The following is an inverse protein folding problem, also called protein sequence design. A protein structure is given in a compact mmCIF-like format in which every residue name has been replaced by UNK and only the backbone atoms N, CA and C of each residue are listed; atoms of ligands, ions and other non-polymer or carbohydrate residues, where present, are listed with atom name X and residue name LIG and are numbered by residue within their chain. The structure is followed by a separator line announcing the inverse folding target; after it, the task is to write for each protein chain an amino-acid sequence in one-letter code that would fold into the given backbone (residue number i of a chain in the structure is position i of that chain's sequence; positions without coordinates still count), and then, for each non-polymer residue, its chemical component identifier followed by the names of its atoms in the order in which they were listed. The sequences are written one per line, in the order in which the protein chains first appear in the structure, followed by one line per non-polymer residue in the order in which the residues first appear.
data_IF_769061882145
#
_entry.id   IF_769061882145
#
_cell.length_a   1.000
_cell.length_b   1.000
_cell.length_c   1.000
_cell.angle_alpha   90.00
_cell.angle_beta   90.00
_cell.angle_gamma   90.00
#
_symmetry.space_group_name_H-M   'P 1'
#
loop_
_entity.id
_entity.type
_entity.pdbx_description
1 polymer ?
#
# COMPACT_ATOMS: atom_id res chain seq x y z
N UNK A 1 -12.23 18.63 -25.17
CA UNK A 1 -11.21 18.65 -24.85
C UNK A 1 -11.08 19.05 -23.10
N UNK A 2 -11.23 18.39 -22.13
CA UNK A 2 -11.33 19.14 -20.87
C UNK A 2 -9.68 18.65 -20.49
N UNK A 3 -9.20 20.42 -20.47
CA UNK A 3 -8.14 20.07 -19.64
C UNK A 3 -7.37 19.52 -18.58
N UNK A 4 -7.38 19.01 -18.36
CA UNK A 4 -6.75 18.63 -16.93
C UNK A 4 -5.92 19.20 -15.98
N UNK A 5 -6.29 20.02 -15.36
CA UNK A 5 -5.32 21.10 -14.77
C UNK A 5 -3.85 19.54 -13.53
N UNK A 6 -2.67 20.58 -13.46
CA UNK A 6 -1.48 19.78 -12.83
C UNK A 6 -2.18 19.26 -11.33
N UNK A 7 -2.34 19.78 -10.64
CA UNK A 7 -3.47 19.42 -9.18
C UNK A 7 -4.33 17.99 -9.57
N UNK A 8 -5.76 17.70 -10.47
CA UNK A 8 -6.19 16.87 -10.48
C UNK A 8 -5.20 15.59 -11.01
N UNK A 9 -3.95 15.92 -11.76
CA UNK A 9 -3.46 14.99 -12.38
C UNK A 9 -2.95 14.42 -10.94
N UNK A 10 -1.97 15.17 -10.25
CA UNK A 10 -1.53 15.15 -8.74
C UNK A 10 -2.03 14.11 -8.06
N UNK A 11 -3.25 14.38 -8.33
CA UNK A 11 -4.92 14.18 -7.11
C UNK A 11 -5.11 12.26 -7.73
N UNK A 12 -4.91 12.21 -8.79
CA UNK A 12 -5.03 11.08 -9.55
C UNK A 12 -3.92 10.24 -9.17
N UNK A 13 -2.79 10.20 -9.60
CA UNK A 13 -1.67 9.37 -9.02
C UNK A 13 -1.44 8.98 -7.64
N UNK A 14 -1.49 10.17 -6.63
CA UNK A 14 -2.07 10.18 -5.37
C UNK A 14 -2.95 9.19 -4.83
N UNK A 15 -4.08 9.38 -5.74
CA UNK A 15 -5.19 8.29 -5.69
C UNK A 15 -5.02 7.03 -5.73
N UNK A 16 -4.24 6.98 -6.83
CA UNK A 16 -4.33 5.27 -7.19
C UNK A 16 -3.19 4.66 -6.56
N UNK A 17 -1.94 5.52 -6.42
CA UNK A 17 -0.95 4.98 -5.46
C UNK A 17 -1.40 4.73 -3.91
N UNK A 18 -2.08 5.68 -3.37
CA UNK A 18 -3.12 5.44 -2.13
C UNK A 18 -3.98 3.94 -1.85
N UNK A 19 -4.65 3.97 -3.16
CA UNK A 19 -5.09 2.30 -2.87
C UNK A 19 -4.23 1.07 -2.75
N UNK A 20 -3.15 1.08 -3.71
CA UNK A 20 -2.33 0.28 -3.64
C UNK A 20 -1.24 0.18 -2.41
N UNK A 21 -0.97 1.13 -1.43
CA UNK A 21 -0.71 0.90 -0.24
C UNK A 21 -1.55 0.71 0.34
N UNK A 22 -3.16 0.96 0.42
CA UNK A 22 -3.94 0.84 1.62
C UNK A 22 -4.45 -1.01 1.64
N UNK A 23 -4.44 -1.28 0.30
CA UNK A 23 -5.42 -2.11 -0.48
C UNK A 23 -4.36 -3.12 -0.55
N UNK A 24 -2.98 -3.03 -0.63
CA UNK A 24 -2.46 -4.14 -0.84
C UNK A 24 -2.34 -5.82 -0.90
N UNK A 25 -2.72 -6.18 0.63
CA UNK A 25 -3.24 -7.22 1.03
C UNK A 25 -4.42 -7.94 0.53
N UNK A 26 -5.08 -7.20 -0.44
CA UNK A 26 -6.16 -7.77 -0.90
C UNK A 26 -5.90 -7.41 -1.96
N UNK A 27 -5.55 -7.02 -2.99
CA UNK A 27 -4.79 -7.19 -4.44
C UNK A 27 -3.73 -8.60 -4.15
N UNK A 28 -2.87 -8.67 -3.48
CA UNK A 28 -2.21 -9.59 -3.14
C UNK A 28 -3.11 -10.84 -3.30
N UNK A 29 -4.05 -11.08 -2.49
CA UNK A 29 -5.03 -12.43 -2.36
C UNK A 29 -5.79 -12.29 -3.92
N UNK A 30 -5.93 -11.68 -4.14
CA UNK A 30 -6.87 -11.86 -5.55
C UNK A 30 -6.04 -12.43 -6.67
N UNK A 31 -4.39 -11.37 -6.58
CA UNK A 31 -3.39 -12.19 -7.53
C UNK A 31 -3.27 -13.57 -7.31
N UNK A 32 -2.76 -13.69 -5.98
CA UNK A 32 -2.64 -14.97 -5.72
C UNK A 32 -3.62 -16.31 -6.38
N UNK A 33 -4.97 -15.96 -5.66
CA UNK A 33 -5.75 -16.74 -5.91
C UNK A 33 -5.92 -16.56 -7.66
N UNK A 34 -5.91 -15.46 -8.90
CA UNK A 34 -6.26 -15.59 -10.33
C UNK A 34 -5.12 -16.72 -10.39
N UNK A 35 -3.35 -16.47 -9.99
CA UNK A 35 -2.37 -17.24 -10.04
C UNK A 35 -2.73 -18.65 -9.98
N UNK A 36 -3.36 -19.33 -9.59
CA UNK A 36 -3.89 -20.55 -8.57
C UNK A 36 -4.42 -21.07 -9.97
N UNK A 37 -5.76 -19.94 -9.47
CA UNK A 37 -6.69 -20.70 -10.72
C UNK A 37 -6.36 -21.12 -12.77
N UNK A 38 -5.24 -20.15 -12.72
CA UNK A 38 -4.62 -20.00 -14.29
C UNK A 38 -3.69 -21.19 -14.16
N UNK A 39 -2.79 -21.73 -13.44
CA UNK A 39 -2.16 -23.00 -13.08
C UNK A 39 -2.92 -24.12 -12.82
N UNK A 40 -3.95 -24.16 -11.96
CA UNK A 40 -4.81 -25.22 -12.30
C UNK A 40 -5.18 -25.86 -13.02
N UNK A 41 -6.02 -25.25 -14.48
CA UNK A 41 -6.28 -25.05 -15.41
C UNK A 41 -5.47 -25.58 -16.61
N UNK A 42 -4.24 -25.61 -16.53
CA UNK A 42 -3.29 -25.90 -17.29
C UNK A 42 -2.85 -27.54 -17.45
N UNK A 43 -3.90 -28.04 -16.40
CA UNK A 43 -3.91 -29.65 -16.85
C UNK A 43 -5.04 -30.69 -18.00
N UNK A 44 -5.66 -29.78 -18.25
CA UNK A 44 -6.54 -29.71 -19.39
C UNK A 44 -6.87 -28.98 -20.63
N UNK A 45 -5.96 -29.06 -21.96
CA UNK A 45 -5.98 -28.27 -22.93
C UNK A 45 -7.13 -27.23 -23.15
N UNK A 46 -6.89 -25.90 -22.62
CA UNK A 46 -7.05 -24.57 -22.26
C UNK A 46 -6.22 -23.59 -22.71
N UNK A 47 -5.03 -23.86 -22.71
CA UNK A 47 -4.28 -22.56 -23.19
C UNK A 47 -4.79 -21.42 -23.80
N UNK A 48 -5.56 -21.89 -24.64
CA UNK A 48 -6.17 -20.86 -25.65
C UNK A 48 -6.91 -20.03 -25.77
N UNK A 49 -7.35 -20.19 -24.28
CA UNK A 49 -8.54 -19.21 -23.79
C UNK A 49 -8.37 -17.83 -22.99
N UNK A 50 -7.23 -18.33 -22.18
CA UNK A 50 -6.94 -16.96 -21.36
C UNK A 50 -6.31 -15.49 -22.39
N UNK A 51 -7.47 -14.57 -22.47
CA UNK A 51 -7.90 -13.31 -22.90
C UNK A 51 -6.53 -12.99 -22.75
N UNK A 52 -5.61 -12.31 -23.88
CA UNK A 52 -3.97 -11.74 -23.40
C UNK A 52 -4.56 -10.11 -22.87
N UNK A 53 -5.89 -9.98 -22.05
CA UNK A 53 -6.19 -8.81 -21.31
C UNK A 53 -6.33 -9.25 -20.50
N UNK A 54 -6.34 -10.39 -19.33
CA UNK A 54 -6.40 -10.73 -18.87
C UNK A 54 -4.75 -11.31 -17.79
N UNK A 55 -3.89 -11.53 -19.17
CA UNK A 55 -2.54 -11.42 -18.75
C UNK A 55 -1.66 -10.61 -18.58
N UNK A 56 -2.24 -9.59 -19.31
CA UNK A 56 -1.82 -8.11 -19.06
C UNK A 56 -1.97 -7.45 -17.74
N UNK A 57 -3.83 -7.70 -17.29
CA UNK A 57 -3.77 -7.51 -15.73
C UNK A 57 -2.96 -7.75 -15.01
N UNK A 58 -2.98 -9.20 -15.21
CA UNK A 58 -2.09 -9.81 -14.19
C UNK A 58 -0.67 -9.70 -13.99
N UNK A 59 0.20 -9.13 -14.77
CA UNK A 59 1.41 -8.69 -15.28
C UNK A 59 1.12 -7.15 -14.02
N UNK A 60 0.67 -6.19 -15.02
CA UNK A 60 0.47 -4.76 -14.09
C UNK A 60 0.18 -5.14 -12.83
N UNK A 61 -0.83 -5.69 -12.26
CA UNK A 61 -1.01 -6.39 -10.71
C UNK A 61 0.49 -6.19 -9.75
N UNK A 62 0.94 -7.71 -11.04
CA UNK A 62 2.32 -8.00 -10.23
C UNK A 62 3.63 -7.02 -10.22
N UNK A 63 3.68 -5.97 -11.19
CA UNK A 63 4.59 -5.18 -10.89
C UNK A 63 4.21 -3.96 -9.66
N UNK A 64 3.07 -3.80 -9.50
CA UNK A 64 2.48 -2.98 -8.46
C UNK A 64 2.94 -3.60 -7.40
N UNK A 65 2.72 -4.81 -7.20
CA UNK A 65 2.58 -5.93 -5.77
C UNK A 65 4.12 -5.63 -5.40
N UNK A 66 5.01 -5.74 -6.53
CA UNK A 66 6.76 -5.70 -6.29
C UNK A 66 7.40 -4.73 -6.03
N UNK A 67 6.39 -3.34 -6.68
CA UNK A 67 6.53 -1.95 -6.17
C UNK A 67 6.51 -1.91 -4.66
N UNK A 68 5.36 -2.38 -4.07
CA UNK A 68 4.83 -1.89 -3.04
C UNK A 68 5.66 -2.90 -1.80
N UNK A 69 6.36 -3.93 -2.37
CA UNK A 69 7.19 -4.91 -1.40
C UNK A 69 8.27 -3.93 -1.44
N UNK A 70 9.12 -3.61 -2.18
CA UNK A 70 10.14 -3.20 -2.09
C UNK A 70 10.57 -1.99 -1.53
N UNK A 71 8.96 -1.05 -1.54
CA UNK A 71 9.11 0.11 -0.89
C UNK A 71 8.89 -0.29 0.89
N UNK A 72 8.41 -1.15 1.16
CA UNK A 72 8.45 -1.91 2.39
C UNK A 72 9.81 -2.32 2.97
N UNK A 73 10.40 -2.65 2.44
CA UNK A 73 11.60 -3.38 2.89
C UNK A 73 12.78 -2.50 2.57
N UNK A 74 12.84 -1.47 1.70
CA UNK A 74 12.95 -0.14 1.94
C UNK A 74 12.81 0.99 3.25
N UNK A 75 11.96 1.02 3.46
CA UNK A 75 11.54 1.90 4.69
C UNK A 75 12.15 1.52 6.12
N UNK A 76 12.26 2.37 6.86
CA UNK A 76 12.85 2.59 8.14
C UNK A 76 11.84 1.60 8.99
N UNK A 77 12.29 0.16 9.78
CA UNK A 77 11.33 -0.17 10.41
C UNK A 77 10.29 0.30 11.56
N UNK A 78 10.72 1.60 11.67
CA UNK A 78 9.45 2.29 12.56
C UNK A 78 8.13 2.66 11.64
N UNK A 79 8.77 3.00 10.03
CA UNK A 79 8.12 3.46 8.98
C UNK A 79 7.08 2.04 8.73
N UNK A 80 7.76 1.28 8.54
CA UNK A 80 7.10 0.03 8.43
C UNK A 80 6.18 -0.38 9.27
N UNK A 81 6.39 -0.73 10.32
CA UNK A 81 4.91 -0.66 11.81
C UNK A 81 4.16 0.16 11.32
N UNK A 82 4.28 1.35 11.11
CA UNK A 82 3.28 2.72 10.72
C UNK A 82 2.49 1.88 9.45
N UNK A 83 2.96 1.82 8.40
CA UNK A 83 2.22 1.49 7.32
C UNK A 83 1.18 0.16 7.12
N UNK A 84 2.31 -0.81 8.25
CA UNK A 84 1.28 -2.15 8.63
C UNK A 84 0.01 -1.24 9.38
N UNK A 85 0.19 -0.98 10.57
CA UNK A 85 -0.97 -0.42 11.40
C UNK A 85 -2.17 0.78 10.28
N UNK A 86 -1.72 1.25 9.32
CA UNK A 86 -2.40 2.49 8.20
C UNK A 86 -2.98 1.37 7.49
N UNK A 87 -2.99 0.12 7.40
CA UNK A 87 -3.41 -1.02 6.37
C UNK A 87 -4.69 -1.77 7.06
N UNK A 88 -4.81 -2.04 8.67
CA UNK A 88 -5.02 -2.32 9.81
C UNK A 88 -6.46 -1.43 9.54
N UNK A 89 -5.76 -0.22 10.09
CA UNK A 89 -7.30 0.54 10.53
C UNK A 89 -7.73 1.50 9.13
N UNK A 90 -7.75 0.88 8.24
CA UNK A 90 -8.09 1.93 6.85
C UNK A 90 -9.28 2.09 6.82
N UNK A 91 -10.44 1.37 7.27
CA UNK A 91 -11.33 1.36 7.63
C UNK A 91 -11.79 2.48 8.61
N UNK A 92 -11.39 2.38 10.00
CA UNK A 92 -11.56 3.24 10.51
C UNK A 92 -11.96 5.03 10.33
N UNK A 93 -13.26 5.00 10.69
CA UNK A 93 -13.88 6.19 10.31
C UNK A 93 -14.27 7.38 11.91
N UNK A 94 -14.31 8.20 11.65
CA UNK A 94 -14.86 8.97 12.68
C UNK A 94 -14.29 10.05 13.12
N UNK A 95 -14.84 11.04 14.74
CA UNK A 95 -14.33 11.90 14.99
C UNK A 95 -12.92 12.15 14.80
N UNK A 96 -12.33 11.12 15.50
CA UNK A 96 -10.90 10.65 15.83
C UNK A 96 -9.87 10.14 14.72
N UNK A 97 -10.63 9.70 13.69
CA UNK A 97 -10.11 9.25 12.18
C UNK A 97 -9.39 7.79 12.99
N UNK A 98 -8.53 7.18 11.63
CA UNK A 98 -7.08 6.13 11.97
C UNK A 98 -6.29 6.93 12.33
N UNK A 99 -6.02 7.98 12.91
CA UNK A 99 -4.67 8.60 13.10
C UNK A 99 -4.64 8.58 15.20
N UNK A 100 -5.53 8.52 15.50
CA UNK A 100 -5.59 7.85 16.93
C UNK A 100 -5.55 6.70 17.13
N UNK A 101 -5.88 5.52 16.44
CA UNK A 101 -5.94 4.04 16.58
C UNK A 101 -4.50 4.11 15.78
N UNK A 102 -3.91 4.47 14.86
CA UNK A 102 -2.53 3.96 14.54
C UNK A 102 -1.71 4.49 16.10
N UNK A 103 -1.79 5.89 16.33
CA UNK A 103 -0.69 6.33 17.38
C UNK A 103 -0.90 5.39 18.40
N UNK A 104 -2.35 5.48 19.08
CA UNK A 104 -2.31 4.06 20.15
C UNK A 104 -1.36 2.90 19.69
N UNK A 105 -1.81 2.08 18.86
CA UNK A 105 -0.56 0.84 18.87
C UNK A 105 0.26 0.82 18.27
N UNK A 106 1.06 2.21 17.59
CA UNK A 106 2.32 2.31 17.42
C UNK A 106 3.33 2.49 18.45
N UNK A 107 2.45 3.34 19.00
CA UNK A 107 3.76 3.55 21.06
C UNK A 107 3.58 2.17 21.29
N UNK A 108 2.56 1.25 21.64
CA UNK A 108 2.83 0.09 22.41
C UNK A 108 3.84 -0.74 21.53
N UNK A 109 3.69 -0.89 20.07
CA UNK A 109 4.50 -2.29 19.39
C UNK A 109 6.50 -1.23 19.29
N UNK A 110 6.17 -0.31 19.14
CA UNK A 110 7.41 0.74 19.79
C UNK A 110 8.12 0.44 21.28
N UNK A 111 7.02 0.19 21.85
CA UNK A 111 7.62 0.17 23.08
C UNK A 111 7.97 -1.13 23.54
N UNK A 112 7.64 -2.10 22.99
CA UNK A 112 7.35 -3.52 23.24
C UNK A 112 9.32 -4.04 22.62
N UNK A 113 9.22 -3.18 21.62
CA UNK A 113 10.36 -3.58 20.75
C UNK A 113 11.78 -3.02 20.93
N UNK A 114 11.35 -1.84 21.73
CA UNK A 114 12.79 -1.12 22.51
C UNK A 114 12.97 -1.48 23.88
N UNK A 115 12.18 -2.37 24.60
CA UNK A 115 11.82 -2.89 26.17
C UNK A 115 11.79 -1.93 26.53
N UNK A 116 10.93 -0.45 26.37
CA UNK A 116 10.64 0.99 26.98
C UNK A 116 9.21 0.93 27.58
N UNK A 117 8.38 1.77 28.10
CA UNK A 117 7.32 2.35 28.71
C UNK A 117 6.93 2.61 27.62
N UNK A 118 5.70 2.30 27.24
CA UNK A 118 4.84 3.55 25.99
C UNK A 118 5.06 4.79 26.43
N UNK A 119 4.83 5.53 27.10
CA UNK A 119 5.01 6.76 27.61
C UNK A 119 5.89 6.85 27.19
N UNK A 120 7.88 6.66 27.16
CA UNK A 120 8.81 6.78 26.59
C UNK A 120 8.73 7.27 24.98
N UNK A 121 7.80 6.38 24.57
CA UNK A 121 7.74 6.11 22.86
C UNK A 121 6.04 6.83 22.07
N UNK A 122 5.48 7.75 23.38
CA UNK A 122 4.70 7.84 22.59
C UNK A 122 5.11 9.26 21.38
N UNK A 123 4.07 9.28 20.65
CA UNK A 123 4.34 9.92 19.68
C UNK A 123 3.35 10.90 19.26
N UNK A 124 3.51 12.12 20.55
CA UNK A 124 2.64 13.32 20.45
C UNK A 124 1.79 14.23 19.99
N UNK A 125 2.82 14.21 18.51
CA UNK A 125 2.54 14.54 17.07
C UNK A 125 1.94 14.44 16.56
N UNK A 126 0.58 14.26 16.28
CA UNK A 126 -0.13 13.52 14.99
C UNK A 126 0.57 14.24 13.66
N UNK A 127 1.25 15.33 13.39
CA UNK A 127 2.02 15.60 12.36
C UNK A 127 2.82 14.59 12.15
N UNK A 128 3.47 13.70 12.44
CA UNK A 128 4.69 13.19 12.42
C UNK A 128 3.74 11.89 11.61
N UNK A 129 2.92 11.10 12.05
CA UNK A 129 1.90 10.50 11.34
C UNK A 129 2.07 10.86 9.76
N UNK A 130 1.20 11.79 10.05
CA UNK A 130 1.10 12.71 8.68
C UNK A 130 2.13 12.67 7.75
N UNK A 131 3.64 13.33 8.48
CA UNK A 131 4.44 13.47 7.36
C UNK A 131 4.71 12.13 6.83
N UNK A 132 5.10 10.65 7.72
CA UNK A 132 5.28 9.74 7.54
C UNK A 132 4.54 9.03 6.47
N UNK A 133 3.56 8.95 5.83
CA UNK A 133 2.36 8.92 5.39
C UNK A 133 2.92 9.83 3.77
N UNK A 134 2.95 11.04 4.28
CA UNK A 134 3.54 12.12 2.73
C UNK A 134 4.34 11.06 2.48
N UNK A 135 5.52 10.90 3.22
CA UNK A 135 6.57 10.35 2.72
C UNK A 135 6.92 9.00 1.93
N UNK A 136 6.50 7.91 2.42
CA UNK A 136 5.99 7.10 1.79
C UNK A 136 5.00 7.13 0.49
N UNK A 137 3.67 8.19 0.65
CA UNK A 137 3.16 8.10 -1.20
C UNK A 137 4.39 8.88 -2.00
N UNK A 138 5.13 9.89 -1.59
CA UNK A 138 5.99 10.65 -2.40
C UNK A 138 6.67 9.61 -2.94
N UNK A 139 7.28 8.84 -2.18
CA UNK A 139 8.48 7.66 -2.62
C UNK A 139 7.47 7.15 -3.75
N UNK A 140 6.88 6.66 -3.22
CA UNK A 140 5.69 5.45 -3.97
C UNK A 140 4.95 5.92 -5.12
N UNK A 141 4.50 7.03 -5.35
CA UNK A 141 4.35 7.93 -6.65
C UNK A 141 5.53 8.03 -6.92
N UNK A 142 6.72 8.38 -7.00
CA UNK A 142 7.88 8.61 -7.67
C UNK A 142 8.41 7.37 -8.20
N UNK A 143 8.79 6.47 -7.47
CA UNK A 143 8.83 5.18 -8.06
C UNK A 143 7.94 4.35 -8.64
N UNK A 144 6.74 4.61 -8.80
CA UNK A 144 5.40 4.19 -10.25
C UNK A 144 5.92 4.91 -11.08
N UNK A 145 5.67 6.34 -11.03
CA UNK A 145 5.58 7.06 -12.05
C UNK A 145 7.00 6.81 -13.23
N UNK A 146 8.45 6.39 -12.37
CA UNK A 146 9.59 6.18 -13.08
C UNK A 146 9.57 4.33 -13.70
N UNK A 147 8.40 3.52 -13.24
CA UNK A 147 8.04 2.29 -13.81
C UNK A 147 6.79 2.58 -14.98
N UNK A 148 6.45 3.50 -14.79
CA UNK A 148 5.10 3.38 -16.08
C UNK A 148 4.18 2.94 -15.46
N UNK A 149 3.79 2.85 -14.21
CA UNK A 149 2.80 2.45 -13.59
C UNK A 149 1.33 3.11 -13.03
N UNK A 150 1.92 4.84 -13.89
CA UNK A 150 1.43 5.84 -13.43
C UNK A 150 0.96 6.44 -15.03
#
# INVERSE_FOLDING_TARGET
MKIVTLDEEVKRDNKIVTDWLLFYDEHKKEYLRRRECSVSDSSASYISSISYNSLYDLMEVERWLNLIEEIEQRLPWKMHIFLRLRREYRHVTGRKGWTTAVQWRYTYEVAERLGKNPEDTWVESRFILNRWWDKILDYTVRLAAKRGLL
#
